data_IF_581503730512
#
_entry.id   IF_581503730512
#
_cell.length_a   1.000
_cell.length_b   1.000
_cell.length_c   1.000
_cell.angle_alpha   90.00
_cell.angle_beta   90.00
_cell.angle_gamma   90.00
#
_symmetry.space_group_name_H-M   'P 1'
#
loop_
_entity.id
_entity.type
_entity.pdbx_description
1 polymer ?
#
# COMPACT_ATOMS: atom_id res chain seq x y z
N UNK A 1 43.77 18.46 -16.16
CA UNK A 1 42.68 18.30 -16.28
C UNK A 1 41.89 17.85 -15.16
N UNK A 2 40.77 18.69 -14.24
CA UNK A 2 40.65 18.54 -13.31
C UNK A 2 40.04 17.56 -13.04
N UNK A 3 40.39 16.78 -11.90
CA UNK A 3 39.30 15.96 -10.89
C UNK A 3 37.95 16.53 -10.95
N UNK A 4 36.98 16.46 -11.54
CA UNK A 4 35.66 17.09 -10.66
C UNK A 4 35.42 15.88 -9.76
N UNK A 5 35.37 16.57 -8.35
CA UNK A 5 35.00 15.96 -7.41
C UNK A 5 33.59 15.32 -7.42
N UNK A 6 33.29 14.39 -7.58
CA UNK A 6 32.30 13.12 -7.37
C UNK A 6 31.40 13.05 -6.01
N UNK A 7 31.69 14.28 -5.33
CA UNK A 7 31.02 14.55 -4.12
C UNK A 7 30.18 15.10 -4.20
N UNK A 8 28.79 15.08 -4.58
CA UNK A 8 27.70 15.69 -4.35
C UNK A 8 26.08 15.37 -4.47
N UNK A 9 26.20 14.23 -4.70
CA UNK A 9 24.50 13.11 -4.62
C UNK A 9 23.92 12.49 -3.98
N UNK A 10 24.84 12.40 -2.52
CA UNK A 10 24.25 11.59 -2.24
C UNK A 10 22.90 12.13 -1.18
N UNK A 11 21.59 11.63 -1.32
CA UNK A 11 20.90 12.29 -0.68
C UNK A 11 20.91 12.72 0.10
N UNK A 12 20.45 14.37 0.74
CA UNK A 12 20.83 14.80 2.23
C UNK A 12 19.07 13.84 2.84
N UNK A 13 19.44 13.59 4.06
CA UNK A 13 18.08 13.15 4.53
C UNK A 13 17.24 13.95 4.78
N UNK A 14 15.74 13.70 4.90
CA UNK A 14 14.89 14.40 5.34
C UNK A 14 15.19 15.09 6.78
N UNK A 15 15.08 16.66 7.26
CA UNK A 15 15.13 16.73 8.20
C UNK A 15 13.86 16.70 9.01
N UNK A 16 13.98 16.67 10.49
CA UNK A 16 12.46 16.14 11.30
C UNK A 16 12.47 17.22 12.27
N UNK A 17 11.25 17.81 12.75
CA UNK A 17 10.74 18.13 13.45
C UNK A 17 9.69 17.85 14.54
N UNK A 18 9.62 17.64 15.67
CA UNK A 18 8.32 17.09 15.79
C UNK A 18 7.84 18.32 16.41
N UNK A 19 6.34 18.82 16.39
CA UNK A 19 5.76 20.42 16.80
C UNK A 19 5.07 19.98 18.08
N UNK A 20 4.87 21.08 18.61
CA UNK A 20 4.34 21.39 20.02
C UNK A 20 2.81 20.52 20.24
N UNK A 21 2.42 20.03 19.22
CA UNK A 21 1.02 19.26 19.18
C UNK A 21 1.31 17.76 18.70
N UNK A 22 2.40 17.76 18.77
CA UNK A 22 2.64 16.03 18.45
C UNK A 22 3.13 15.83 16.91
N UNK A 23 2.55 16.67 15.88
CA UNK A 23 2.80 15.81 14.56
C UNK A 23 4.39 16.62 14.18
N UNK A 24 4.70 15.25 13.39
CA UNK A 24 6.31 15.12 13.23
C UNK A 24 6.57 15.46 11.87
N UNK A 25 6.76 16.82 11.45
CA UNK A 25 7.35 17.44 10.33
C UNK A 25 8.55 16.88 9.38
N UNK A 26 8.49 16.36 8.49
CA UNK A 26 9.28 15.52 7.65
C UNK A 26 9.72 17.33 6.33
N UNK A 27 11.26 17.38 6.50
CA UNK A 27 11.36 18.00 4.80
C UNK A 27 12.36 18.07 4.14
N UNK A 28 12.15 17.16 2.75
CA UNK A 28 13.25 17.11 2.01
C UNK A 28 13.19 17.47 0.70
N UNK A 29 14.51 18.66 0.92
CA UNK A 29 14.94 19.95 0.15
C UNK A 29 15.50 18.97 -1.19
N UNK A 30 14.91 19.49 -2.09
CA UNK A 30 15.18 19.22 -3.59
C UNK A 30 15.37 20.07 -4.35
N UNK A 31 16.50 20.85 -5.11
CA UNK A 31 16.82 22.17 -5.27
C UNK A 31 17.02 21.57 -7.09
N UNK A 32 16.42 20.75 -7.51
CA UNK A 32 16.67 20.77 -9.45
C UNK A 32 15.61 20.03 -10.07
N UNK A 33 14.53 20.52 -9.27
CA UNK A 33 12.83 20.58 -9.12
C UNK A 33 12.19 22.09 -9.24
N UNK A 34 11.22 22.01 -9.56
CA UNK A 34 10.65 23.16 -9.45
C UNK A 34 9.12 23.06 -8.77
N UNK A 35 8.55 21.99 -8.50
CA UNK A 35 7.85 21.41 -7.42
C UNK A 35 7.76 21.13 -6.13
N UNK A 36 6.76 20.89 -5.61
CA UNK A 36 6.95 20.48 -4.51
C UNK A 36 5.73 19.72 -3.67
N UNK A 37 6.13 18.50 -3.48
CA UNK A 37 4.66 17.61 -2.68
C UNK A 37 4.78 17.59 -1.38
N UNK A 38 3.41 18.12 -1.07
CA UNK A 38 2.94 18.04 0.38
C UNK A 38 2.11 17.36 1.02
N UNK A 39 1.65 16.76 2.13
CA UNK A 39 1.31 15.90 2.74
C UNK A 39 0.85 15.93 3.95
N UNK A 40 -0.18 15.17 4.60
CA UNK A 40 -0.16 14.65 5.66
C UNK A 40 -0.76 13.16 5.57
N UNK A 41 0.27 12.24 6.27
CA UNK A 41 -0.30 11.06 6.64
C UNK A 41 -0.44 10.38 8.44
N UNK A 42 -1.24 9.63 8.00
CA UNK A 42 -1.90 9.42 9.74
C UNK A 42 -1.75 8.19 9.64
N UNK A 43 -1.32 7.48 10.72
CA UNK A 43 -0.97 6.55 10.55
C UNK A 43 -2.46 5.70 11.26
N UNK A 44 -3.39 5.33 10.71
CA UNK A 44 -4.61 5.00 10.07
C UNK A 44 -5.07 4.12 9.52
N UNK A 45 -6.09 3.48 9.52
CA UNK A 45 -6.17 2.70 8.39
C UNK A 45 -7.65 1.61 8.46
N UNK A 46 -8.50 1.14 7.61
CA UNK A 46 -9.21 0.21 7.37
C UNK A 46 -9.22 -1.07 8.63
N UNK A 47 -7.73 -1.15 9.42
CA UNK A 47 -7.72 -2.28 10.37
C UNK A 47 -8.06 -1.75 11.40
N UNK A 48 -8.06 -0.17 11.79
CA UNK A 48 -8.79 0.68 12.55
C UNK A 48 -10.54 0.69 13.04
N UNK A 49 -11.10 0.28 11.78
CA UNK A 49 -12.36 -0.25 11.89
C UNK A 49 -12.96 -1.36 12.51
N UNK A 50 -14.27 -1.80 13.06
CA UNK A 50 -14.98 -2.68 13.63
C UNK A 50 -15.43 -3.30 12.35
N UNK A 51 -16.12 -4.36 12.46
CA UNK A 51 -17.25 -4.99 11.90
C UNK A 51 -18.50 -4.53 11.25
N UNK A 52 -18.71 -3.60 12.37
CA UNK A 52 -20.03 -2.57 12.52
C UNK A 52 -19.65 -1.24 11.87
N UNK A 53 -18.71 -0.73 11.27
CA UNK A 53 -18.56 0.63 10.37
C UNK A 53 -17.14 0.26 9.66
N UNK A 54 -17.24 -0.50 9.24
CA UNK A 54 -16.32 -1.45 7.88
C UNK A 54 -16.75 -0.43 6.92
N UNK A 55 -15.59 0.08 6.75
CA UNK A 55 -15.56 1.07 5.37
C UNK A 55 -15.38 2.51 5.70
N UNK A 56 -15.30 3.07 7.08
CA UNK A 56 -15.65 4.55 7.59
C UNK A 56 -14.51 5.32 7.19
N UNK A 57 -13.07 4.35 7.29
CA UNK A 57 -12.12 5.41 6.97
C UNK A 57 -11.84 5.48 5.58
N UNK A 58 -12.19 4.82 4.47
CA UNK A 58 -12.44 4.94 3.18
C UNK A 58 -13.62 6.21 3.01
N UNK A 59 -14.89 5.81 3.65
CA UNK A 59 -15.60 7.21 3.36
C UNK A 59 -15.05 8.58 4.23
N UNK A 60 -14.59 8.82 5.16
CA UNK A 60 -14.02 9.65 5.78
C UNK A 60 -13.04 9.90 4.72
N UNK A 61 -12.03 9.85 3.84
CA UNK A 61 -11.20 10.48 2.72
C UNK A 61 -11.58 11.02 1.90
N UNK A 62 -13.17 10.14 1.22
CA UNK A 62 -13.86 10.80 0.48
C UNK A 62 -15.03 12.08 1.01
N UNK A 63 -15.52 12.11 2.15
CA UNK A 63 -15.59 13.00 2.62
C UNK A 63 -14.84 14.25 3.18
N UNK A 64 -13.72 14.49 3.36
CA UNK A 64 -12.82 15.39 3.34
C UNK A 64 -12.62 16.56 2.77
N UNK A 65 -13.18 16.07 1.12
CA UNK A 65 -12.98 16.98 -0.16
C UNK A 65 -14.26 17.87 -0.16
N UNK A 66 -15.51 17.23 0.60
CA UNK A 66 -16.84 17.49 -0.24
C UNK A 66 -17.34 19.13 0.93
N UNK A 67 -16.25 19.54 1.44
CA UNK A 67 -16.47 20.88 2.02
C UNK A 67 -16.03 21.35 3.57
N UNK A 68 -15.70 21.84 3.80
CA UNK A 68 -15.44 22.51 5.35
C UNK A 68 -16.22 23.52 5.86
N UNK A 69 -15.44 24.24 7.00
CA UNK A 69 -16.34 25.12 7.74
C UNK A 69 -15.84 26.80 6.72
N UNK A 70 -14.66 26.19 6.31
CA UNK A 70 -14.46 27.66 5.31
C UNK A 70 -14.08 27.89 3.90
N UNK A 71 -14.47 26.58 3.46
CA UNK A 71 -14.62 26.33 1.75
C UNK A 71 -15.84 25.33 1.68
N UNK A 72 -16.61 25.49 0.45
CA UNK A 72 -17.27 24.12 -0.39
C UNK A 72 -16.20 23.37 -0.66
N UNK A 73 -16.96 21.95 -1.25
CA UNK A 73 -16.28 21.19 -2.12
C UNK A 73 -16.07 21.66 -3.37
N UNK A 74 -16.76 23.11 -3.77
CA UNK A 74 -16.17 23.58 -5.38
C UNK A 74 -15.52 24.40 -5.11
N UNK A 75 -15.17 24.93 -3.87
CA UNK A 75 -13.94 25.95 -3.80
C UNK A 75 -13.21 25.09 -3.58
N UNK A 76 -13.05 24.24 -2.94
CA UNK A 76 -11.68 23.35 -2.87
C UNK A 76 -11.16 22.92 -3.95
N UNK A 77 -11.69 22.23 -5.17
CA UNK A 77 -11.27 22.03 -6.37
C UNK A 77 -11.35 22.79 -7.49
N UNK A 78 -11.92 24.25 -6.77
CA UNK A 78 -11.01 26.04 -8.26
C UNK A 78 -9.98 26.28 -7.33
N UNK A 79 -9.74 25.71 -6.07
CA UNK A 79 -8.31 26.90 -5.51
C UNK A 79 -7.14 25.79 -6.07
N UNK A 80 -7.31 24.56 -5.55
CA UNK A 80 -6.66 23.59 -6.62
C UNK A 80 -6.19 23.15 -8.37
N UNK A 81 -7.50 23.49 -8.67
CA UNK A 81 -6.90 23.80 -9.95
C UNK A 81 -6.92 25.19 -10.44
N UNK A 82 -7.10 26.12 -10.33
CA UNK A 82 -6.52 27.64 -9.89
C UNK A 82 -5.11 27.65 -9.62
N UNK A 83 -4.03 27.03 -9.04
CA UNK A 83 -2.52 26.63 -9.23
C UNK A 83 -2.28 25.60 -9.80
N UNK A 84 -2.83 25.01 -10.63
CA UNK A 84 -2.45 23.85 -11.45
C UNK A 84 -2.12 22.54 -10.54
N UNK A 85 -2.40 22.46 -9.65
CA UNK A 85 -2.05 21.79 -8.39
C UNK A 85 -2.71 20.45 -8.81
N UNK A 86 -2.26 19.07 -8.19
CA UNK A 86 -2.91 18.01 -8.40
C UNK A 86 -3.11 17.46 -7.00
N UNK A 87 -3.87 17.14 -6.44
CA UNK A 87 -4.74 16.90 -4.92
C UNK A 87 -4.53 15.25 -5.21
N UNK A 88 -4.48 14.28 -4.04
CA UNK A 88 -4.75 12.99 -4.29
C UNK A 88 -5.09 12.72 -2.55
N UNK A 89 -5.70 11.41 -2.69
CA UNK A 89 -5.80 11.03 -0.84
C UNK A 89 -6.08 9.11 -1.22
N UNK A 90 -5.86 8.31 -0.03
CA UNK A 90 -5.97 6.86 -0.30
C UNK A 90 -6.00 6.34 0.90
N UNK A 91 -6.85 5.61 1.20
CA UNK A 91 -6.78 4.75 2.13
C UNK A 91 -6.15 3.41 2.01
N UNK A 92 -5.22 3.07 3.16
CA UNK A 92 -4.88 1.59 3.34
C UNK A 92 -5.70 0.82 4.26
N UNK A 93 -4.87 -0.15 5.05
CA UNK A 93 -5.14 -0.58 5.85
C UNK A 93 -4.52 -0.48 6.87
N UNK A 94 -3.42 0.71 7.22
CA UNK A 94 -2.82 0.95 8.04
C UNK A 94 -2.39 2.34 7.99
N UNK A 95 -2.19 2.96 6.92
CA UNK A 95 -2.28 4.55 6.88
C UNK A 95 -3.48 5.22 5.87
N UNK A 96 -3.58 6.56 6.21
CA UNK A 96 -4.22 7.06 4.92
C UNK A 96 -3.33 8.23 5.11
N UNK A 97 -3.57 8.96 3.47
CA UNK A 97 -3.20 9.93 3.07
C UNK A 97 -3.52 11.08 2.48
N UNK A 98 -3.16 12.25 2.55
CA UNK A 98 -4.30 13.55 1.98
C UNK A 98 -2.85 14.15 1.44
N UNK A 99 -2.04 14.47 0.25
CA UNK A 99 -1.34 15.15 -0.41
C UNK A 99 -1.91 15.77 -1.91
N UNK A 100 -0.85 16.67 -1.72
CA UNK A 100 -0.74 17.85 -3.06
C UNK A 100 0.37 17.54 -3.82
N UNK A 101 0.48 17.82 -4.71
CA UNK A 101 1.91 18.35 -5.73
C UNK A 101 1.65 19.89 -6.60
N UNK A 102 2.26 20.40 -6.56
CA UNK A 102 1.96 21.64 -7.17
C UNK A 102 3.34 22.58 -6.93
N UNK A 103 3.18 23.67 -7.86
CA UNK A 103 4.47 24.55 -7.97
C UNK A 103 4.85 25.12 -6.43
N UNK A 104 6.27 25.57 -6.29
CA UNK A 104 6.74 26.01 -5.46
C UNK A 104 6.31 27.34 -4.62
N UNK A 105 6.06 28.22 -5.51
CA UNK A 105 5.30 28.91 -5.37
C UNK A 105 4.05 28.93 -4.57
N UNK A 106 3.07 27.75 -4.73
CA UNK A 106 2.11 27.44 -4.21
C UNK A 106 1.62 26.68 -2.80
N UNK A 107 3.03 26.53 -2.47
CA UNK A 107 2.87 26.00 -0.95
C UNK A 107 2.49 26.01 0.14
N UNK A 108 1.93 27.37 -0.10
CA UNK A 108 1.54 27.94 1.54
C UNK A 108 -0.43 27.44 0.79
N UNK A 109 -0.50 28.00 0.00
CA UNK A 109 -2.07 27.51 -0.58
C UNK A 109 -2.46 25.99 -0.43
N UNK A 110 -1.70 25.05 -1.14
CA UNK A 110 -1.48 23.52 -0.54
C UNK A 110 -1.31 23.38 1.07
N UNK A 111 -1.01 23.83 1.51
CA UNK A 111 -0.79 23.55 3.38
C UNK A 111 -2.17 23.42 3.85
N UNK A 112 -2.36 25.32 3.17
CA UNK A 112 -4.00 25.66 3.79
C UNK A 112 -5.07 24.98 3.79
N UNK A 113 -5.11 24.16 2.39
CA UNK A 113 -6.12 23.25 2.46
C UNK A 113 -5.72 22.05 3.22
N UNK A 114 -4.48 21.38 2.52
CA UNK A 114 -4.86 20.17 3.54
C UNK A 114 -5.13 20.39 5.29
N UNK A 115 -4.42 21.89 5.43
CA UNK A 115 -4.95 21.92 7.04
C UNK A 115 -6.50 22.07 7.18
N UNK A 116 -7.20 23.05 6.45
CA UNK A 116 -8.51 23.17 6.38
C UNK A 116 -9.53 21.54 6.50
N UNK A 117 -9.42 20.73 5.37
CA UNK A 117 -10.04 19.31 5.06
C UNK A 117 -9.49 18.24 6.75
N UNK A 118 -8.28 18.31 7.03
CA UNK A 118 -8.07 17.92 7.82
C UNK A 118 -8.63 18.31 9.42
N UNK A 119 -8.99 19.77 9.48
CA UNK A 119 -9.27 20.10 11.19
C UNK A 119 -11.00 20.43 11.23
N UNK A 120 -11.31 21.32 9.70
CA UNK A 120 -12.44 21.81 9.66
C UNK A 120 -13.72 21.15 8.59
N UNK A 121 -13.27 19.68 8.01
CA UNK A 121 -14.58 19.29 7.30
C UNK A 121 -15.46 18.95 8.27
N UNK A 122 -16.73 19.42 7.14
CA UNK A 122 -18.48 19.82 7.74
C UNK A 122 -18.94 18.22 7.86
N UNK A 123 -18.32 17.38 6.78
CA UNK A 123 -19.18 16.38 7.13
C UNK A 123 -20.91 16.63 6.40
N UNK A 124 -21.28 17.02 5.61
CA UNK A 124 -22.67 17.45 5.49
C UNK A 124 -23.21 16.04 5.26
N UNK A 125 -24.75 16.35 5.24
CA UNK A 125 -25.69 14.95 5.70
C UNK A 125 -25.98 14.93 3.98
N UNK A 126 -26.29 15.77 2.78
CA UNK A 126 -26.34 16.21 1.50
C UNK A 126 -25.39 15.27 0.96
N UNK A 127 -24.15 15.96 1.55
CA UNK A 127 -22.66 15.35 0.62
C UNK A 127 -22.65 14.14 1.34
N UNK A 128 -22.75 13.42 2.54
CA UNK A 128 -22.84 12.14 2.92
C UNK A 128 -23.39 11.24 1.85
N UNK A 129 -24.93 11.92 2.11
CA UNK A 129 -25.66 10.61 1.20
C UNK A 129 -25.43 10.90 -0.35
N UNK A 130 -24.71 11.89 -0.71
CA UNK A 130 -24.43 11.48 -2.34
C UNK A 130 -23.12 10.59 -2.24
N UNK A 131 -21.97 10.93 -1.73
CA UNK A 131 -20.83 9.52 -1.44
C UNK A 131 -20.79 8.49 -1.01
N UNK A 132 -22.20 7.98 0.03
CA UNK A 132 -22.38 6.71 -0.02
C UNK A 132 -22.53 6.29 -1.23
N UNK A 133 -23.42 7.03 -2.15
CA UNK A 133 -23.82 6.45 -3.48
C UNK A 133 -23.09 6.32 -4.44
N UNK A 134 -21.80 7.64 -4.16
CA UNK A 134 -20.32 7.20 -5.19
C UNK A 134 -19.75 5.66 -4.46
N UNK A 135 -19.22 4.91 -3.18
CA UNK A 135 -18.69 4.38 -2.83
C UNK A 135 -20.10 2.84 -3.01
N UNK A 136 -20.87 3.16 -3.31
CA UNK A 136 -21.81 1.97 -3.58
C UNK A 136 -21.42 1.58 -5.20
N UNK A 137 -21.56 2.49 -6.51
CA UNK A 137 -20.70 2.40 -7.22
C UNK A 137 -19.28 1.98 -7.64
N UNK A 138 -18.55 2.33 -6.75
CA UNK A 138 -17.25 1.63 -6.78
C UNK A 138 -17.48 0.59 -6.19
N UNK A 139 -18.18 -0.24 -5.07
CA UNK A 139 -17.97 -1.33 -4.60
C UNK A 139 -18.84 -2.38 -5.72
N UNK A 140 -20.17 -1.88 -6.62
CA UNK A 140 -20.46 -2.46 -7.59
C UNK A 140 -19.25 -2.50 -8.60
N UNK A 141 -18.43 -1.73 -9.43
CA UNK A 141 -17.43 -1.85 -10.18
C UNK A 141 -16.40 -2.93 -9.75
N UNK A 142 -15.59 -2.82 -8.43
CA UNK A 142 -15.39 -4.09 -7.70
C UNK A 142 -15.32 -5.16 -7.82
N UNK A 143 -16.53 -5.25 -7.49
CA UNK A 143 -17.44 -6.88 -7.82
C UNK A 143 -17.48 -7.53 -8.90
N UNK A 144 -17.85 -6.22 -9.97
CA UNK A 144 -17.46 -6.91 -11.55
C UNK A 144 -16.22 -7.06 -12.18
N UNK A 145 -15.02 -6.83 -11.27
CA UNK A 145 -13.75 -6.84 -11.34
C UNK A 145 -12.97 -8.14 -10.82
N UNK A 146 -13.42 -9.00 -11.26
CA UNK A 146 -12.65 -10.60 -10.76
C UNK A 146 -11.19 -10.56 -10.68
N UNK A 147 -10.63 -9.64 -11.43
CA UNK A 147 -8.95 -9.83 -11.29
C UNK A 147 -8.40 -8.63 -9.87
N UNK A 148 -9.37 -7.95 -9.86
CA UNK A 148 -9.22 -7.31 -8.37
C UNK A 148 -9.92 -8.14 -7.27
N UNK A 149 -11.23 -8.15 -7.19
CA UNK A 149 -12.02 -9.01 -6.34
C UNK A 149 -11.43 -10.33 -5.71
N UNK A 150 -10.32 -10.60 -6.41
CA UNK A 150 -9.92 -12.34 -6.40
C UNK A 150 -8.80 -11.89 -5.01
N UNK A 151 -7.99 -10.85 -4.71
CA UNK A 151 -7.26 -10.09 -4.03
C UNK A 151 -8.08 -10.20 -2.56
N UNK A 152 -9.03 -9.32 -2.63
CA UNK A 152 -9.81 -9.46 -1.58
C UNK A 152 -10.53 -10.58 -1.11
N UNK A 153 -10.96 -11.40 -1.69
CA UNK A 153 -11.78 -12.66 -1.37
C UNK A 153 -10.24 -13.27 -0.58
N UNK A 154 -8.83 -13.79 -1.05
CA UNK A 154 -7.71 -14.18 -1.12
C UNK A 154 -7.65 -13.55 0.51
N UNK A 155 -7.53 -12.14 0.71
CA UNK A 155 -7.33 -11.34 1.81
C UNK A 155 -8.34 -11.59 3.42
N UNK A 156 -9.33 -11.72 2.83
CA UNK A 156 -10.61 -12.22 3.73
C UNK A 156 -10.75 -13.66 3.92
N UNK A 157 -10.22 -14.37 2.96
CA UNK A 157 -10.35 -15.83 3.57
C UNK A 157 -8.51 -16.09 4.63
N UNK A 158 -7.70 -15.45 4.12
CA UNK A 158 -6.53 -15.40 4.73
C UNK A 158 -6.45 -14.96 6.45
N UNK A 159 -7.73 -13.82 6.30
CA UNK A 159 -7.50 -13.52 7.74
C UNK A 159 -9.21 -13.07 8.23
N UNK A 160 -9.56 -14.48 8.63
CA UNK A 160 -11.13 -14.62 8.18
C UNK A 160 -11.79 -14.24 10.12
N UNK A 161 -12.40 -13.13 9.64
CA UNK A 161 -13.32 -12.22 10.92
C UNK A 161 -12.06 -11.30 11.81
N UNK A 162 -11.12 -11.27 11.45
CA UNK A 162 -10.26 -9.90 11.83
C UNK A 162 -10.12 -8.91 11.25
N UNK A 163 -9.02 -7.37 11.24
CA UNK A 163 -9.63 -6.25 10.70
C UNK A 163 -8.66 -6.19 9.53
N UNK A 164 -7.85 -7.28 9.48
CA UNK A 164 -7.02 -7.40 8.29
C UNK A 164 -7.95 -7.66 6.88
N UNK A 165 -8.64 -8.88 6.91
CA UNK A 165 -8.95 -9.65 6.46
C UNK A 165 -10.44 -8.75 5.87
N UNK A 166 -10.51 -7.85 6.25
CA UNK A 166 -11.90 -6.79 5.43
C UNK A 166 -11.69 -5.89 4.62
N UNK A 167 -12.38 -6.12 3.29
CA UNK A 167 -12.43 -5.20 2.42
C UNK A 167 -12.13 -3.26 2.87
N UNK A 168 -11.48 -2.76 2.21
CA UNK A 168 -11.30 -1.04 2.20
C UNK A 168 -12.48 -0.52 2.05
N UNK A 169 -13.09 -0.87 1.16
CA UNK A 169 -14.64 -0.46 0.57
C UNK A 169 -15.68 -0.71 1.63
N UNK A 170 -15.68 -1.62 2.93
CA UNK A 170 -16.49 -1.81 3.32
C UNK A 170 -17.53 -2.90 2.80
N UNK A 171 -18.62 -2.69 2.93
CA UNK A 171 -19.92 -3.66 2.85
C UNK A 171 -20.77 -2.70 2.16
N UNK A 172 -21.48 -3.13 1.15
CA UNK A 172 -22.81 -1.83 0.61
C UNK A 172 -24.07 -1.96 2.24
N UNK A 173 -23.95 -2.92 2.86
CA UNK A 173 -25.14 -2.59 3.34
C UNK A 173 -24.66 -2.05 4.87
N UNK A 174 -23.01 -2.09 5.30
CA UNK A 174 -22.55 -0.95 6.07
C UNK A 174 -22.66 0.23 5.22
N UNK A 175 -22.02 0.83 4.29
CA UNK A 175 -21.67 1.72 3.32
C UNK A 175 -22.91 2.76 3.48
N UNK A 176 -24.53 1.92 3.33
CA UNK A 176 -25.98 2.71 3.42
C UNK A 176 -26.17 3.24 4.32
N UNK A 177 -25.31 3.03 5.75
CA UNK A 177 -26.16 3.35 6.82
C UNK A 177 -25.20 3.72 7.70
N UNK A 178 -23.34 4.02 7.31
CA UNK A 178 -22.55 5.09 8.18
C UNK A 178 -23.37 6.25 8.61
N UNK A 179 -23.61 6.53 9.81
CA UNK A 179 -23.86 7.85 10.13
C UNK A 179 -22.91 8.86 10.19
N UNK A 180 -23.02 10.51 9.97
CA UNK A 180 -21.80 11.44 9.72
C UNK A 180 -21.71 11.45 11.56
N UNK A 181 -22.34 11.13 12.76
CA UNK A 181 -21.28 11.03 13.73
C UNK A 181 -20.61 9.46 13.68
N UNK A 182 -20.52 8.68 12.78
CA UNK A 182 -19.42 7.78 13.13
C UNK A 182 -18.12 8.10 12.10
N UNK A 183 -18.54 8.90 11.34
CA UNK A 183 -17.61 9.56 10.36
C UNK A 183 -16.73 10.68 11.17
N UNK A 184 -17.00 11.75 12.13
CA UNK A 184 -17.01 12.23 12.53
C UNK A 184 -15.99 11.37 14.03
N UNK A 185 -16.88 10.79 14.65
CA UNK A 185 -16.31 9.76 15.46
C UNK A 185 -14.77 9.03 15.62
N UNK A 186 -14.92 8.77 14.28
CA UNK A 186 -14.08 7.96 13.70
C UNK A 186 -12.25 8.44 13.58
N UNK A 187 -12.78 9.95 12.76
CA UNK A 187 -11.92 11.28 13.32
C UNK A 187 -11.22 11.49 14.70
N UNK A 188 -12.42 11.83 14.97
CA UNK A 188 -12.18 12.05 16.43
C UNK A 188 -11.28 11.26 17.29
N UNK A 189 -11.40 9.73 17.24
CA UNK A 189 -11.05 9.11 17.72
C UNK A 189 -9.67 8.61 17.25
N UNK A 190 -9.30 8.67 16.08
CA UNK A 190 -8.16 7.99 15.59
C UNK A 190 -7.09 9.20 15.02
N UNK A 191 -7.65 10.01 14.61
CA UNK A 191 -6.61 11.34 14.09
C UNK A 191 -5.71 12.16 15.20
N UNK A 192 -4.57 11.01 15.44
CA UNK A 192 -3.45 11.82 16.54
C UNK A 192 -2.71 12.41 16.03
N UNK A 193 -2.34 13.54 16.28
CA UNK A 193 -1.38 14.04 15.76
C UNK A 193 0.00 13.59 16.05
N UNK A 194 -0.10 12.85 17.27
CA UNK A 194 1.41 11.87 17.67
C UNK A 194 1.77 10.39 16.44
N UNK A 195 0.47 10.46 15.69
CA UNK A 195 0.56 9.24 14.54
C UNK A 195 0.32 10.12 13.37
N UNK A 196 0.62 11.50 13.16
CA UNK A 196 0.74 12.18 12.09
C UNK A 196 2.12 12.73 11.54
N UNK A 197 2.37 12.48 10.40
CA UNK A 197 3.45 13.04 9.13
C UNK A 197 3.00 13.93 9.03
N UNK A 198 3.23 15.14 8.89
CA UNK A 198 3.59 16.08 7.61
C UNK A 198 4.67 15.90 7.01
N UNK A 199 4.95 15.86 5.52
CA UNK A 199 5.96 15.70 4.60
C UNK A 199 5.89 16.32 3.66
N UNK A 200 7.11 17.08 3.30
CA UNK A 200 7.08 18.24 2.44
C UNK A 200 8.63 17.39 1.62
N UNK A 201 8.07 16.89 0.04
CA UNK A 201 9.51 16.98 -0.39
C UNK A 201 9.27 17.66 -1.88
N UNK A 202 10.75 18.25 -2.19
CA UNK A 202 10.86 19.18 -3.40
C UNK A 202 11.71 20.63 -2.83
N UNK A 203 11.27 21.41 -3.50
CA UNK A 203 11.89 22.86 -3.64
C UNK A 203 11.05 23.90 -2.75
N UNK A 204 11.58 24.24 -1.62
CA UNK A 204 10.82 25.26 -0.40
C UNK A 204 11.88 25.29 0.32
N UNK A 205 11.57 26.84 0.89
CA UNK A 205 12.29 27.32 2.13
C UNK A 205 11.37 26.01 3.63
N UNK A 206 13.06 25.84 4.03
CA UNK A 206 12.50 24.92 4.86
C UNK A 206 11.67 25.23 6.24
N UNK A 207 12.48 26.67 6.82
CA UNK A 207 11.94 26.82 7.83
C UNK A 207 10.53 27.97 7.67
N UNK A 208 9.90 28.23 6.59
CA UNK A 208 8.98 28.81 5.97
C UNK A 208 8.18 28.06 6.10
N UNK A 209 7.98 26.86 5.76
CA UNK A 209 6.94 25.58 5.46
C UNK A 209 6.79 24.78 7.35
N UNK A 210 8.04 24.90 7.69
CA UNK A 210 7.90 24.32 9.29
C UNK A 210 7.05 25.38 9.99
N UNK A 211 7.69 26.67 10.10
CA UNK A 211 6.18 27.78 10.60
C UNK A 211 5.06 27.36 10.71
N UNK A 212 4.59 27.69 8.99
CA UNK A 212 3.58 27.43 8.10
C UNK A 212 2.63 26.41 9.08
N UNK A 213 3.38 25.24 8.69
CA UNK A 213 2.56 24.00 9.53
C UNK A 213 2.32 24.33 10.93
N UNK A 214 2.98 24.72 11.65
CA UNK A 214 3.00 24.53 13.27
C UNK A 214 1.87 26.11 13.17
N UNK A 215 1.73 27.19 12.53
CA UNK A 215 0.17 28.00 12.55
C UNK A 215 -0.47 27.35 12.02
N UNK A 216 -0.55 26.57 10.90
CA UNK A 216 -1.75 26.08 10.28
C UNK A 216 -2.27 24.94 10.97
N UNK A 217 -1.65 23.75 11.90
CA UNK A 217 -2.65 22.73 12.35
C UNK A 217 -2.37 22.93 13.86
N UNK A 218 -3.28 23.89 14.39
CA UNK A 218 -3.58 24.05 15.96
C UNK A 218 -5.12 23.71 16.28
N UNK A 219 -5.63 23.01 15.49
CA UNK A 219 -7.04 22.34 16.24
C UNK A 219 -7.73 21.01 15.93
N UNK A 220 -6.65 20.15 15.50
CA UNK A 220 -6.55 18.91 15.54
C UNK A 220 -6.87 18.30 16.89
N UNK A 221 -8.18 17.30 16.79
CA UNK A 221 -8.17 16.19 17.89
C UNK A 221 -7.03 15.64 18.59
N UNK A 222 -7.39 15.64 20.01
CA UNK A 222 -5.79 14.65 20.71
C UNK A 222 -5.88 13.05 20.53
N UNK A 223 -7.16 12.76 19.46
CA UNK A 223 -6.88 11.22 19.35
C UNK A 223 -7.36 10.33 20.66
N UNK A 224 -7.66 9.29 20.76
CA UNK A 224 -6.91 8.18 21.32
C UNK A 224 -6.08 7.51 20.83
N UNK A 225 -5.20 7.10 22.00
CA UNK A 225 -3.95 5.62 21.79
C UNK A 225 -4.87 3.96 21.52
N UNK A 226 -5.77 3.91 20.37
CA UNK A 226 -6.13 2.46 20.04
C UNK A 226 -5.06 2.09 19.29
N UNK A 227 -5.12 0.75 19.63
CA UNK A 227 -4.47 -0.05 18.29
C UNK A 227 -5.16 -0.61 17.78
N UNK A 228 -4.78 -1.12 16.56
CA UNK A 228 -5.35 -2.12 15.77
C UNK A 228 -4.95 -3.53 16.58
N UNK A 229 -6.29 -4.86 16.11
CA UNK A 229 -5.82 -6.11 16.80
C UNK A 229 -4.68 -6.41 16.11
N UNK A 230 -4.47 -7.60 16.89
CA UNK A 230 -2.71 -7.86 15.72
C UNK A 230 -3.56 -9.27 15.28
N UNK A 231 -2.68 -9.29 13.88
CA UNK A 231 -3.52 -9.83 12.94
C UNK A 231 -3.09 -11.54 13.47
N UNK A 232 -3.46 -12.28 12.64
CA UNK A 232 -3.12 -13.50 12.49
C UNK A 232 -3.51 -14.53 10.93
N UNK A 233 -2.65 -14.71 10.47
CA UNK A 233 -3.19 -15.26 9.30
C UNK A 233 -3.25 -17.11 9.49
N UNK A 234 -4.36 -17.51 8.79
CA UNK A 234 -4.92 -18.31 8.77
C UNK A 234 -5.26 -19.28 8.24
N UNK A 235 -4.87 -19.05 6.56
CA UNK A 235 -5.41 -19.81 5.20
C UNK A 235 -6.66 -20.10 5.11
N UNK A 236 -7.39 -20.76 3.88
CA UNK A 236 -7.78 -21.23 3.81
C UNK A 236 -8.72 -21.33 1.94
N UNK A 237 -9.75 -21.68 1.81
CA UNK A 237 -10.36 -21.91 0.31
C UNK A 237 -11.30 -20.84 -0.13
N UNK A 238 -11.05 -20.41 -0.94
CA UNK A 238 -12.17 -19.55 -1.89
C UNK A 238 -12.52 -19.59 -3.28
N UNK A 239 -13.72 -20.15 -3.51
CA UNK A 239 -13.81 -20.59 -4.99
C UNK A 239 -15.17 -19.60 -5.33
N UNK A 240 -15.41 -19.25 -6.12
CA UNK A 240 -16.73 -18.93 -6.98
C UNK A 240 -16.47 -18.80 -8.57
N UNK A 241 -17.64 -20.11 -8.60
CA UNK A 241 -17.84 -20.32 -10.07
C UNK A 241 -18.22 -19.03 -10.80
N UNK A 242 -17.92 -18.84 -11.66
CA UNK A 242 -18.48 -17.85 -12.57
C UNK A 242 -18.17 -17.80 -14.02
N UNK A 243 -19.49 -17.88 -14.98
CA UNK A 243 -19.07 -18.03 -16.37
C UNK A 243 -18.38 -16.14 -17.15
N UNK A 244 -16.96 -17.05 -17.28
CA UNK A 244 -15.46 -15.70 -17.36
C UNK A 244 -15.13 -16.53 -18.44
N UNK A 245 -14.20 -15.35 -19.56
CA UNK A 245 -12.85 -16.08 -20.32
C UNK A 245 -12.14 -17.09 -19.56
N UNK A 246 -11.92 -16.23 -18.65
CA UNK A 246 -10.26 -16.84 -17.66
C UNK A 246 -10.75 -16.91 -16.05
N UNK A 247 -9.90 -17.87 -15.92
CA UNK A 247 -9.83 -17.86 -13.96
C UNK A 247 -8.71 -17.01 -13.78
N UNK A 248 -9.05 -15.83 -13.06
CA UNK A 248 -8.52 -15.38 -11.61
C UNK A 248 -8.38 -16.07 -10.80
N UNK A 249 -6.65 -16.32 -10.43
CA UNK A 249 -6.25 -17.23 -8.87
C UNK A 249 -5.45 -16.56 -8.45
N UNK A 250 -5.45 -16.56 -6.99
CA UNK A 250 -4.43 -16.18 -5.98
C UNK A 250 -4.08 -17.08 -4.99
N UNK A 251 -2.91 -17.95 -5.26
CA UNK A 251 -2.36 -18.59 -4.16
C UNK A 251 -1.49 -17.93 -3.31
N UNK A 252 -1.59 -18.25 -2.07
CA UNK A 252 -1.02 -17.37 -1.57
C UNK A 252 -0.50 -17.93 0.05
N UNK A 253 0.49 -17.20 0.89
CA UNK A 253 0.72 -17.63 2.17
C UNK A 253 0.88 -16.50 2.82
N UNK A 254 1.28 -17.09 4.36
CA UNK A 254 1.75 -15.97 5.42
C UNK A 254 3.05 -15.69 4.86
N UNK A 255 3.10 -14.53 5.00
CA UNK A 255 4.40 -13.39 4.83
C UNK A 255 4.84 -12.90 6.06
N UNK A 256 5.87 -11.55 6.06
CA UNK A 256 6.53 -11.48 6.93
C UNK A 256 6.47 -10.25 7.38
N UNK A 257 6.51 -9.72 8.47
CA UNK A 257 6.30 -7.91 8.86
C UNK A 257 7.15 -7.12 8.87
N UNK A 258 7.20 -5.61 8.91
CA UNK A 258 8.28 -4.85 8.60
C UNK A 258 9.05 -4.88 9.22
N UNK A 259 9.57 -5.91 10.10
CA UNK A 259 10.35 -5.75 11.41
C UNK A 259 11.24 -6.94 11.17
N UNK A 260 10.66 -8.15 10.06
CA UNK A 260 11.38 -9.20 10.26
C UNK A 260 12.86 -9.38 9.50
N UNK A 261 13.79 -10.14 10.15
CA UNK A 261 15.10 -10.38 9.57
C UNK A 261 14.86 -10.58 7.92
N UNK A 262 13.89 -11.55 7.57
CA UNK A 262 13.60 -11.70 6.16
C UNK A 262 12.76 -10.64 5.36
N UNK A 263 12.50 -9.42 5.81
CA UNK A 263 11.62 -8.03 4.91
C UNK A 263 12.71 -8.64 3.62
N UNK A 264 14.01 -8.03 3.41
CA UNK A 264 14.60 -8.06 2.33
C UNK A 264 14.92 -9.15 1.69
N UNK A 265 14.34 -10.21 1.91
CA UNK A 265 15.19 -11.71 1.14
C UNK A 265 13.71 -12.20 0.51
N UNK A 266 12.56 -12.08 1.95
CA UNK A 266 11.23 -12.15 1.32
C UNK A 266 10.93 -11.21 -0.02
N UNK A 267 10.90 -10.33 -0.16
CA UNK A 267 10.84 -9.28 -1.32
C UNK A 267 11.69 -9.82 -2.28
N UNK A 268 12.71 -9.68 -1.89
CA UNK A 268 14.04 -10.08 -3.42
C UNK A 268 13.23 -11.79 -3.89
N UNK A 269 13.20 -12.64 -2.87
CA UNK A 269 12.28 -13.91 -3.12
C UNK A 269 11.20 -13.57 -4.32
N UNK A 270 10.51 -12.96 -3.92
CA UNK A 270 8.97 -12.65 -4.71
C UNK A 270 9.73 -11.96 -6.07
N UNK A 271 10.69 -11.10 -6.29
CA UNK A 271 11.35 -11.16 -7.54
C UNK A 271 11.78 -11.66 -8.40
N UNK A 272 12.24 -12.69 -7.54
CA UNK A 272 13.04 -13.47 -8.72
C UNK A 272 12.01 -14.65 -9.16
N UNK A 273 10.90 -15.08 -8.05
CA UNK A 273 10.34 -15.82 -9.18
C UNK A 273 9.10 -14.76 -9.70
N UNK A 274 8.37 -14.09 -9.24
CA UNK A 274 7.75 -13.19 -10.35
C UNK A 274 7.63 -11.49 -10.64
N UNK A 275 8.02 -10.91 -10.94
CA UNK A 275 9.12 -9.66 -11.11
C UNK A 275 9.46 -9.46 -12.61
N UNK A 276 8.51 -9.33 -13.50
CA UNK A 276 8.96 -9.05 -14.83
C UNK A 276 9.59 -10.53 -15.79
N UNK A 277 9.61 -9.78 -17.03
CA UNK A 277 9.58 -10.90 -18.13
C UNK A 277 10.48 -12.28 -18.08
N UNK A 278 11.74 -11.64 -17.13
CA UNK A 278 13.19 -12.97 -16.82
C UNK A 278 12.49 -13.98 -15.83
N UNK A 279 11.59 -13.50 -15.13
CA UNK A 279 10.95 -13.95 -13.67
C UNK A 279 10.99 -15.46 -14.12
N UNK A 280 10.94 -16.23 -13.37
CA UNK A 280 11.25 -17.62 -13.18
C UNK A 280 9.70 -17.95 -13.69
N UNK A 281 8.93 -17.74 -13.05
CA UNK A 281 7.17 -18.37 -13.04
C UNK A 281 6.92 -17.61 -14.46
N UNK A 282 7.29 -16.43 -15.02
CA UNK A 282 6.75 -15.91 -16.16
C UNK A 282 7.66 -17.10 -17.56
N UNK A 283 9.04 -17.30 -17.15
CA UNK A 283 9.59 -17.78 -18.15
C UNK A 283 9.26 -19.35 -18.16
N UNK A 284 8.84 -20.20 -17.25
CA UNK A 284 8.69 -21.74 -17.04
C UNK A 284 6.88 -21.33 -17.58
N UNK A 285 6.24 -20.85 -16.94
CA UNK A 285 4.65 -20.85 -17.20
C UNK A 285 4.17 -20.30 -17.97
N UNK A 286 4.44 -18.81 -18.72
CA UNK A 286 3.70 -18.16 -19.34
C UNK A 286 4.31 -18.41 -21.03
N UNK A 287 6.07 -18.45 -21.13
CA UNK A 287 7.11 -18.25 -22.58
C UNK A 287 6.51 -19.76 -22.85
N UNK A 288 7.40 -20.86 -22.25
CA UNK A 288 7.14 -22.05 -22.15
C UNK A 288 5.80 -23.13 -22.59
N UNK A 289 5.50 -22.57 -22.05
CA UNK A 289 3.78 -23.50 -21.26
C UNK A 289 2.63 -22.68 -21.95
N UNK A 290 2.50 -21.69 -22.11
CA UNK A 290 1.44 -20.73 -22.68
C UNK A 290 0.00 -20.86 -21.91
N UNK A 291 0.47 -21.32 -20.12
CA UNK A 291 -0.74 -21.99 -19.23
C UNK A 291 -1.50 -20.28 -18.92
N UNK A 292 -0.67 -19.21 -19.31
CA UNK A 292 -1.60 -18.34 -18.32
C UNK A 292 -1.59 -17.00 -19.10
N UNK A 293 -2.36 -15.67 -19.42
CA UNK A 293 -1.59 -14.50 -19.94
C UNK A 293 -0.95 -13.87 -18.94
N UNK A 294 -1.47 -13.47 -18.05
CA UNK A 294 -0.74 -12.84 -16.59
C UNK A 294 -0.43 -14.01 -15.43
N UNK A 295 1.05 -13.85 -15.16
CA UNK A 295 1.51 -14.46 -14.02
C UNK A 295 2.02 -13.16 -13.46
N UNK A 296 2.17 -13.27 -11.40
CA UNK A 296 3.01 -12.31 -11.05
C UNK A 296 3.05 -13.01 -9.51
N UNK A 297 4.29 -12.47 -8.90
CA UNK A 297 4.21 -12.69 -6.80
C UNK A 297 4.24 -10.99 -6.56
N UNK A 298 3.64 -11.28 -5.48
CA UNK A 298 3.98 -10.18 -4.37
C UNK A 298 4.19 -10.69 -2.65
N UNK A 299 4.80 -9.82 -2.52
CA UNK A 299 4.84 -9.72 -0.95
C UNK A 299 4.45 -8.39 -0.57
N UNK A 300 3.27 -8.03 0.43
CA UNK A 300 3.12 -7.73 1.20
C UNK A 300 3.63 -7.43 3.13
N UNK A 301 3.97 -6.60 3.74
CA UNK A 301 4.15 -5.94 5.14
C UNK A 301 3.11 -5.80 5.74
N UNK A 302 3.14 -5.73 6.66
CA UNK A 302 2.19 -4.80 7.78
C UNK A 302 2.87 -5.06 9.20
N UNK A 303 2.52 -4.09 9.96
CA UNK A 303 3.19 -3.93 11.46
C UNK A 303 3.35 -5.10 12.09
N UNK A 304 2.64 -5.86 12.21
CA UNK A 304 2.40 -7.25 12.96
C UNK A 304 2.14 -8.53 12.38
N UNK A 305 2.15 -8.54 10.17
CA UNK A 305 1.85 -9.45 9.98
C UNK A 305 2.16 -9.34 8.34
N UNK A 306 2.23 -10.20 7.64
CA UNK A 306 2.75 -10.21 5.74
C UNK A 306 1.85 -11.33 5.23
N UNK A 307 2.40 -11.36 3.88
CA UNK A 307 1.66 -12.11 3.20
C UNK A 307 2.26 -12.11 1.80
N UNK A 308 2.38 -13.41 1.56
CA UNK A 308 2.80 -13.83 0.21
C UNK A 308 2.09 -14.52 -1.27
N UNK A 309 1.91 -13.90 -2.25
CA UNK A 309 1.38 -14.73 -2.94
C UNK A 309 1.94 -14.91 -4.49
N UNK A 310 1.02 -15.42 -5.32
CA UNK A 310 1.37 -15.78 -6.59
C UNK A 310 -0.29 -15.48 -6.85
N UNK A 311 -0.29 -14.16 -8.18
CA UNK A 311 -2.04 -14.19 -9.22
C UNK A 311 -1.56 -14.93 -10.24
N UNK A 312 -2.05 -15.46 -10.66
CA UNK A 312 -2.54 -15.87 -12.50
C UNK A 312 -3.80 -16.05 -12.90
N UNK A 313 -3.88 -15.26 -13.90
CA UNK A 313 -4.97 -15.14 -14.94
C UNK A 313 -4.50 -16.61 -16.23
N UNK A 314 -5.45 -17.36 -16.13
CA UNK A 314 -5.82 -18.53 -16.60
C UNK A 314 -7.25 -19.60 -17.27
N UNK A 315 -6.68 -19.89 -18.29
CA UNK A 315 -7.68 -20.39 -19.13
C UNK A 315 -8.82 -21.76 -18.18
N UNK A 316 -9.43 -21.62 -18.38
CA UNK A 316 -10.14 -23.20 -17.28
C UNK A 316 -10.19 -24.56 -17.68
N UNK A 317 -9.13 -24.90 -18.69
CA UNK A 317 -8.21 -26.06 -19.51
C UNK A 317 -6.78 -25.79 -18.89
N UNK A 318 -6.30 -25.04 -18.86
CA UNK A 318 -4.85 -24.65 -18.36
C UNK A 318 -4.56 -24.63 -16.83
N UNK A 319 -5.68 -24.61 -16.45
CA UNK A 319 -5.82 -24.43 -15.03
C UNK A 319 -5.30 -26.11 -13.99
N UNK A 320 -5.48 -26.75 -14.94
CA UNK A 320 -5.42 -28.20 -14.27
C UNK A 320 -3.38 -28.41 -14.07
N UNK A 321 -3.23 -27.84 -15.33
CA UNK A 321 -1.80 -27.72 -15.43
C UNK A 321 -0.84 -27.07 -15.18
N UNK A 322 -1.32 -25.74 -14.67
CA UNK A 322 -0.59 -24.40 -14.01
C UNK A 322 -0.52 -24.90 -12.29
N UNK A 323 -1.44 -25.77 -11.59
CA UNK A 323 -1.11 -25.90 -10.56
C UNK A 323 -0.24 -26.42 -9.77
N UNK A 324 0.27 -27.81 -11.02
CA UNK A 324 1.26 -28.93 -10.57
C UNK A 324 2.54 -28.19 -10.53
N UNK A 325 2.81 -27.33 -11.91
CA UNK A 325 4.29 -26.02 -12.39
C UNK A 325 4.36 -25.47 -11.40
N UNK A 326 3.57 -24.45 -11.34
CA UNK A 326 3.31 -23.75 -9.82
C UNK A 326 4.02 -23.96 -8.41
N UNK A 327 3.18 -25.35 -8.13
CA UNK A 327 3.75 -26.06 -6.50
C UNK A 327 5.43 -26.66 -6.76
N UNK A 328 5.68 -26.81 -8.29
CA UNK A 328 6.83 -27.56 -8.00
C UNK A 328 7.85 -26.24 -8.45
N UNK A 329 7.64 -24.96 -8.91
CA UNK A 329 8.48 -23.65 -9.00
C UNK A 329 8.56 -23.27 -7.55
N UNK A 330 8.03 -23.50 -6.59
CA UNK A 330 7.58 -23.07 -5.30
C UNK A 330 8.36 -24.14 -4.48
N UNK A 331 8.71 -25.33 -4.47
CA UNK A 331 9.17 -26.03 -4.32
C UNK A 331 11.01 -26.43 -4.60
N UNK A 332 11.40 -25.85 -5.65
CA UNK A 332 12.50 -25.65 -6.19
C UNK A 332 13.31 -24.60 -5.16
N UNK A 333 14.41 -25.47 -4.74
CA UNK A 333 15.22 -24.91 -3.45
C UNK A 333 16.39 -23.96 -4.16
N UNK A 334 16.42 -22.61 -3.55
CA UNK A 334 16.46 -21.31 -3.98
C UNK A 334 18.07 -21.39 -3.96
N UNK A 335 18.83 -22.20 -3.14
CA UNK A 335 20.14 -22.24 -3.38
C UNK A 335 20.53 -23.05 -4.88
N UNK A 336 19.65 -23.59 -5.28
CA UNK A 336 20.52 -23.98 -7.14
C UNK A 336 19.65 -22.93 -7.89
N UNK A 337 18.84 -22.02 -7.34
CA UNK A 337 19.16 -20.55 -8.23
C UNK A 337 20.24 -20.23 -9.01
N UNK A 338 20.01 -19.60 -10.26
CA UNK A 338 21.42 -18.78 -10.90
C UNK A 338 21.79 -17.97 -10.18
N UNK A 339 22.99 -18.00 -10.48
CA UNK A 339 23.70 -16.18 -9.83
C UNK A 339 22.71 -15.04 -10.54
N UNK A 340 22.64 -15.00 -11.69
CA UNK A 340 22.29 -13.92 -12.67
C UNK A 340 20.44 -13.83 -12.19
N UNK A 341 19.87 -14.78 -11.49
CA UNK A 341 18.49 -14.01 -11.19
C UNK A 341 18.53 -13.38 -10.02
N UNK A 342 19.27 -13.70 -8.80
CA UNK A 342 19.17 -12.99 -7.94
C UNK A 342 19.95 -11.42 -8.08
N UNK A 343 20.88 -11.20 -9.07
CA UNK A 343 21.78 -10.32 -9.29
C UNK A 343 20.56 -9.56 -10.56
N UNK A 344 19.87 -9.66 -11.20
CA UNK A 344 18.72 -9.03 -11.84
C UNK A 344 17.01 -8.60 -10.91
N UNK A 345 16.61 -9.31 -9.46
CA UNK A 345 16.28 -9.02 -9.12
C UNK A 345 16.84 -7.92 -7.73
N UNK A 346 17.70 -7.80 -7.37
CA UNK A 346 18.81 -6.86 -6.86
C UNK A 346 18.67 -5.41 -7.59
N UNK A 347 18.80 -5.80 -8.80
CA UNK A 347 18.99 -4.78 -9.90
C UNK A 347 17.76 -3.76 -10.05
N UNK A 348 16.68 -4.79 -10.02
CA UNK A 348 15.27 -3.95 -10.12
C UNK A 348 14.63 -3.25 -8.69
N UNK A 349 15.09 -4.07 -7.81
CA UNK A 349 15.21 -3.10 -6.52
C UNK A 349 16.10 -1.53 -6.29
N UNK A 350 16.88 -1.79 -6.89
CA UNK A 350 18.27 -0.64 -6.77
C UNK A 350 17.50 0.58 -7.67
N UNK A 351 17.13 -0.06 -9.02
CA UNK A 351 16.48 0.30 -9.93
C UNK A 351 14.86 1.30 -9.37
N UNK A 352 14.26 0.33 -8.97
CA UNK A 352 12.71 1.25 -8.45
C UNK A 352 12.92 2.14 -7.34
N UNK A 353 14.21 1.46 -6.68
CA UNK A 353 14.90 3.15 -5.23
C UNK A 353 15.18 4.46 -5.98
N UNK A 354 16.00 3.94 -7.12
CA UNK A 354 16.71 5.08 -7.37
C UNK A 354 15.92 6.45 -8.01
N UNK A 355 14.72 5.64 -9.00
CA UNK A 355 14.01 6.02 -10.18
C UNK A 355 12.46 6.88 -9.41
N UNK A 356 12.08 5.85 -8.00
CA UNK A 356 11.04 6.36 -7.42
C UNK A 356 11.69 7.71 -6.35
N UNK A 357 13.11 8.02 -6.45
CA UNK A 357 13.58 9.58 -5.71
C UNK A 357 13.50 10.39 -6.43
N UNK A 358 13.19 10.07 -7.74
CA UNK A 358 13.32 11.43 -8.98
C UNK A 358 11.57 12.06 -8.81
N UNK A 359 10.88 11.40 -8.19
CA UNK A 359 9.35 12.01 -7.60
C UNK A 359 9.25 12.27 -6.61
N UNK A 360 9.12 13.87 -6.70
CA UNK A 360 8.71 14.84 -5.37
C UNK A 360 7.63 13.58 -4.34
N UNK A 361 6.60 13.37 -5.02
CA UNK A 361 5.52 12.45 -4.33
C UNK A 361 5.81 11.44 -3.73
N UNK A 362 6.86 10.42 -4.48
CA UNK A 362 7.20 9.22 -3.59
C UNK A 362 8.19 9.40 -2.67
N UNK A 363 8.54 10.42 -2.59
CA UNK A 363 10.12 11.30 -1.76
C UNK A 363 9.12 11.10 -0.49
N UNK A 364 7.93 12.32 -0.59
CA UNK A 364 7.12 12.70 0.25
C UNK A 364 6.60 12.00 1.08
N UNK A 365 6.11 10.41 0.16
CA UNK A 365 4.85 9.28 1.08
C UNK A 365 6.16 8.41 1.44
N UNK A 366 7.21 7.84 0.51
CA UNK A 366 8.15 7.41 1.28
C UNK A 366 8.91 7.75 2.55
N UNK A 367 9.05 8.46 2.49
CA UNK A 367 9.91 9.71 3.93
C UNK A 367 8.33 9.35 4.89
N UNK A 368 7.26 9.76 4.86
CA UNK A 368 6.10 9.74 5.77
C UNK A 368 5.91 7.88 6.28
N UNK A 369 5.63 7.58 5.57
CA UNK A 369 5.66 6.06 5.93
C UNK A 369 6.79 5.36 6.74
N UNK A 370 7.83 5.67 6.13
CA UNK A 370 9.02 4.91 7.14
C UNK A 370 9.01 5.83 8.61
N UNK A 371 8.51 7.01 8.57
CA UNK A 371 8.47 7.73 9.51
C UNK A 371 7.11 6.87 10.95
N UNK A 372 6.75 6.82 10.07
CA UNK A 372 5.24 6.11 11.01
C UNK A 372 5.36 4.59 11.16
N UNK A 373 6.47 4.07 10.62
CA UNK A 373 6.63 2.55 10.50
C UNK A 373 7.71 2.26 11.40
N UNK A 374 8.90 2.64 11.40
CA UNK A 374 9.89 2.97 12.22
C UNK A 374 10.33 3.71 12.59
N UNK A 375 9.76 4.90 13.19
CA UNK A 375 9.99 6.19 13.56
C UNK A 375 11.18 6.61 13.62
N UNK A 376 11.68 6.56 12.19
CA UNK A 376 13.01 7.14 11.49
C UNK A 376 12.42 6.93 9.75
N UNK A 377 13.33 7.82 8.95
CA UNK A 377 13.26 7.50 7.64
C UNK A 377 15.25 6.87 7.23
N UNK A 378 14.94 5.62 6.46
CA UNK A 378 15.91 5.13 6.65
C UNK A 378 16.63 5.33 5.30
N UNK A 379 18.12 5.16 5.54
CA UNK A 379 18.83 5.84 4.44
C UNK A 379 18.54 5.05 3.38
N UNK A 380 18.92 5.40 2.14
CA UNK A 380 19.12 4.99 0.64
C UNK A 380 20.11 3.96 0.95
N UNK A 381 21.03 4.21 1.69
CA UNK A 381 22.64 3.58 1.74
C UNK A 381 22.54 2.16 2.61
N UNK A 382 21.55 2.47 3.35
CA UNK A 382 21.68 1.43 4.26
C UNK A 382 20.42 -0.07 3.96
N UNK A 383 19.62 1.15 2.68
CA UNK A 383 18.70 -0.42 2.14
C UNK A 383 19.52 -0.93 1.04
N UNK A 384 20.20 -0.12 0.27
CA UNK A 384 21.33 -0.94 -0.28
C UNK A 384 22.04 -1.85 0.12
N UNK A 385 22.32 -1.46 0.99
CA UNK A 385 23.41 -2.27 1.51
C UNK A 385 22.53 -3.74 1.57
N UNK A 386 21.71 -3.49 2.81
CA UNK A 386 20.38 -4.72 3.12
C UNK A 386 20.26 -5.77 1.96
N UNK A 387 20.11 -5.00 0.77
CA UNK A 387 19.36 -5.90 -1.04
C UNK A 387 20.21 -6.24 -1.56
N UNK A 388 22.12 -5.64 -1.54
CA UNK A 388 23.40 -6.34 -1.86
C UNK A 388 23.88 -7.48 -0.99
N UNK A 389 23.51 -7.30 0.47
CA UNK A 389 24.11 -8.20 0.98
C UNK A 389 23.18 -9.70 0.74
N UNK A 390 22.17 -9.99 0.23
CA UNK A 390 21.28 -10.91 0.12
C UNK A 390 21.91 -11.90 -0.45
N UNK A 391 22.24 -13.24 -0.20
CA UNK A 391 22.62 -14.52 -0.70
C UNK A 391 21.44 -15.17 -1.24
N UNK A 392 21.65 -16.11 -2.13
CA UNK A 392 20.78 -17.82 -2.20
C UNK A 392 20.42 -18.26 -0.91
N UNK A 393 21.14 -18.18 -0.26
CA UNK A 393 20.74 -18.81 1.25
C UNK A 393 19.83 -18.17 2.18
N UNK A 394 19.70 -16.61 1.96
CA UNK A 394 18.56 -15.62 2.67
C UNK A 394 17.65 -15.77 1.96
N UNK A 395 17.31 -16.27 0.03
CA UNK A 395 16.09 -16.42 -0.34
C UNK A 395 15.55 -18.08 -0.14
N UNK A 396 16.78 -18.91 0.37
CA UNK A 396 16.14 -20.33 0.47
C UNK A 396 15.12 -20.27 1.73
N UNK A 397 16.27 -19.49 3.06
CA UNK A 397 15.48 -19.33 3.99
C UNK A 397 13.88 -18.39 4.18
N UNK A 398 13.97 -17.79 3.25
CA UNK A 398 12.82 -16.95 2.96
C UNK A 398 11.79 -17.69 2.49
N UNK A 399 12.05 -18.67 1.63
CA UNK A 399 11.08 -19.77 0.98
C UNK A 399 10.26 -20.77 1.94
N UNK A 400 11.77 -21.54 2.31
CA UNK A 400 11.25 -22.03 4.17
C UNK A 400 10.09 -21.60 4.73
N UNK A 401 10.57 -20.12 4.90
CA UNK A 401 9.07 -19.17 5.74
C UNK A 401 8.07 -19.52 5.10
N UNK A 402 7.92 -19.18 3.94
CA UNK A 402 6.68 -19.34 2.90
C UNK A 402 5.89 -20.47 2.81
N UNK A 403 6.42 -21.59 2.20
CA UNK A 403 5.83 -22.70 2.15
C UNK A 403 5.52 -23.53 3.41
N UNK A 404 6.15 -23.33 4.35
CA UNK A 404 6.02 -23.95 5.83
C UNK A 404 4.51 -23.55 6.21
N UNK A 405 4.21 -22.00 5.73
CA UNK A 405 2.79 -21.65 6.24
C UNK A 405 1.78 -22.20 5.86
N UNK A 406 0.64 -22.17 6.19
CA UNK A 406 -1.03 -22.30 5.25
C UNK A 406 -0.89 -21.87 4.28
N UNK A 407 -1.91 -22.23 3.37
CA UNK A 407 -1.94 -21.70 2.57
C UNK A 407 -3.11 -21.15 2.26
N UNK A 408 -3.35 -19.97 1.45
CA UNK A 408 -4.85 -19.55 0.81
C UNK A 408 -4.81 -19.78 -0.81
N UNK A 409 -6.12 -20.37 -0.67
CA UNK A 409 -6.89 -20.36 -2.57
C UNK A 409 -7.77 -19.47 -2.89
N UNK A 410 -7.60 -18.55 -3.81
CA UNK A 410 -8.63 -17.69 -3.73
C UNK A 410 -8.98 -17.44 -5.33
N UNK A 411 -10.06 -18.39 -5.63
CA UNK A 411 -10.34 -18.25 -7.16
C UNK A 411 -11.62 -17.86 -7.96
N UNK A 412 -11.80 -17.12 -8.88
CA UNK A 412 -12.53 -16.67 -9.58
C UNK A 412 -13.28 -16.74 -10.91
N UNK A 413 -14.07 -17.33 -11.59
CA UNK A 413 -13.77 -17.95 -13.18
C UNK A 413 -14.43 -19.58 -12.96
N UNK A 414 -14.50 -20.06 -14.28
CA UNK A 414 -15.20 -20.97 -14.42
C UNK A 414 -13.23 -22.26 -13.99
N UNK A 415 -14.00 -22.62 -12.69
CA UNK A 415 -13.16 -23.80 -12.04
C UNK A 415 -13.25 -24.77 -11.89
N UNK A 416 -14.33 -25.40 -12.58
CA UNK A 416 -14.62 -26.74 -12.48
C UNK A 416 -13.35 -27.75 -12.81
N UNK A 417 -11.88 -27.03 -13.49
CA UNK A 417 -10.60 -27.99 -13.33
C UNK A 417 -9.86 -27.77 -12.37
N UNK A 418 -10.03 -26.61 -11.46
CA UNK A 418 -9.28 -26.20 -10.16
C UNK A 418 -9.12 -27.83 -9.09
N UNK A 419 -7.74 -27.92 -9.43
CA UNK A 419 -7.98 -29.19 -8.22
C UNK A 419 -7.96 -28.79 -6.54
N UNK A 420 -8.90 -29.82 -5.93
CA UNK A 420 -9.20 -29.68 -4.35
C UNK A 420 -8.08 -29.07 -3.54
N UNK A 421 -8.66 -28.24 -2.78
CA UNK A 421 -7.67 -27.20 -1.83
C UNK A 421 -6.57 -28.39 -0.83
N UNK A 422 -7.10 -29.47 -0.74
CA UNK A 422 -6.50 -30.62 -0.14
C UNK A 422 -5.29 -31.38 -1.08
N UNK A 423 -5.43 -30.94 -2.49
CA UNK A 423 -4.55 -31.44 -3.53
C UNK A 423 -3.66 -30.50 -3.88
N UNK A 424 -3.75 -29.50 -3.60
CA UNK A 424 -3.06 -27.97 -3.51
C UNK A 424 -2.17 -28.24 -2.60
N UNK A 425 -2.35 -28.61 -1.40
CA UNK A 425 -1.99 -28.50 -0.14
C UNK A 425 -0.71 -29.30 0.25
N UNK A 426 -0.81 -30.57 -0.39
CA UNK A 426 -0.19 -31.57 -0.57
C UNK A 426 0.84 -31.55 -1.30
N UNK A 427 1.31 -31.24 -1.96
CA UNK A 427 1.87 -30.42 -3.28
C UNK A 427 3.09 -29.44 -2.66
N UNK A 428 2.68 -29.09 -1.72
CA UNK A 428 3.74 -27.98 -1.21
C UNK A 428 3.95 -28.03 0.38
N UNK A 429 3.79 -29.44 1.36
CA UNK A 429 3.68 -29.97 1.93
C UNK A 429 4.55 -31.72 2.00
#
# INVERSE_FOLDING_TARGET
MTMISLKNTLSKMPNLKKLKNGITVLTDYVSSVETVCVGMWVYVGARNETSANNGVAHLLEHMAFKGTKNRTAKQISDEVEMIGGHVNAYTSREITAYHMKVLKEDIQTSVDIISDIMQFSSFDPKELDRERGVILQEIGMYLDTPDDLVFDKWQETAYPNQPMGRSILGTADIIKNIKREEVNGFMNDFYNPEKMVFSVSGNFNEEEVINLVEDKFNHLPKGKNSFAENSKYVGGDYRQNKDLEQVNLVLGFDGVDYFSDLYYSTSVYSAVLGSGMSSRLFQEIREKRGLVYSISSFSSSYTDTGSFGIYAGTGSKEIKELIPVLCDQLSIDANTFAPEELQRAKALFKSSLLMGNESTSRRAQGNATQQLLFDRVIPQEERMAKINAITLEDLEKARLNIIKSAITVSAIGPIENLETFESISKRLN
#
